data_IF_785309405735
#
_entry.id   IF_785309405735
#
_cell.length_a   1.000
_cell.length_b   1.000
_cell.length_c   1.000
_cell.angle_alpha   90.00
_cell.angle_beta   90.00
_cell.angle_gamma   90.00
#
_symmetry.space_group_name_H-M   'P 1'
#
loop_
_entity.id
_entity.type
_entity.pdbx_description
1 polymer ?
#
# COMPACT_ATOMS: atom_id res chain seq x y z
N UNK A 1 -1.77 19.84 2.28
CA UNK A 1 -1.52 19.13 3.54
C UNK A 1 0.01 20.70 4.12
N UNK A 2 0.04 20.50 5.54
CA UNK A 2 1.35 21.07 6.33
C UNK A 2 2.19 20.05 5.91
N UNK A 3 3.21 20.79 5.35
CA UNK A 3 4.39 19.77 4.94
C UNK A 3 5.17 18.93 6.18
N UNK A 4 5.57 17.93 5.75
CA UNK A 4 6.34 17.00 7.11
C UNK A 4 7.32 16.11 6.12
N UNK A 5 8.54 15.63 6.81
CA UNK A 5 9.57 14.72 5.83
C UNK A 5 9.44 13.81 6.70
N UNK A 6 9.47 12.26 6.52
CA UNK A 6 9.93 10.89 6.90
C UNK A 6 11.16 10.30 6.40
N UNK A 7 12.15 10.55 7.41
CA UNK A 7 13.51 9.82 7.12
C UNK A 7 14.29 9.59 8.18
N UNK A 8 15.70 8.84 8.06
CA UNK A 8 15.88 8.26 9.25
C UNK A 8 16.62 9.24 10.05
N UNK A 9 17.21 10.32 9.65
CA UNK A 9 17.79 11.69 10.19
C UNK A 9 16.77 11.97 10.55
N UNK A 10 15.49 12.25 10.37
CA UNK A 10 14.41 13.12 11.03
C UNK A 10 14.05 12.05 12.49
N UNK A 11 12.73 13.22 12.64
CA UNK A 11 11.94 12.49 14.21
C UNK A 11 11.51 11.33 13.64
N UNK A 12 11.12 10.39 14.30
CA UNK A 12 9.95 9.37 13.95
C UNK A 12 9.21 9.52 13.91
N UNK A 13 8.18 9.25 12.79
CA UNK A 13 7.00 9.33 12.16
C UNK A 13 6.10 8.06 12.51
N UNK A 14 4.94 8.72 12.96
CA UNK A 14 3.75 7.21 13.33
C UNK A 14 2.30 7.35 12.36
N UNK A 15 2.01 6.41 11.72
CA UNK A 15 1.04 6.63 10.59
C UNK A 15 -0.66 6.08 11.42
N UNK A 16 -1.72 6.44 11.24
CA UNK A 16 -2.89 6.28 11.44
C UNK A 16 -3.62 5.32 10.43
N UNK A 17 -4.10 4.20 10.84
CA UNK A 17 -4.84 4.05 9.35
C UNK A 17 -6.82 3.77 10.45
N UNK A 18 -7.23 4.78 9.03
CA UNK A 18 -8.29 4.85 9.07
C UNK A 18 -9.17 4.15 8.29
N UNK A 19 -10.51 4.38 7.88
CA UNK A 19 -11.60 4.07 6.63
C UNK A 19 -12.62 2.59 7.07
N UNK A 20 -13.56 3.37 5.95
CA UNK A 20 -15.00 2.53 6.10
C UNK A 20 -14.73 1.06 5.83
N UNK A 21 -15.74 0.30 6.57
CA UNK A 21 -15.91 -1.14 5.66
C UNK A 21 -17.59 -1.49 5.05
N UNK A 22 -17.23 -2.31 4.38
CA UNK A 22 -18.71 -3.01 4.01
C UNK A 22 -20.16 -3.11 5.21
N UNK A 23 -19.14 -3.43 6.20
CA UNK A 23 -19.93 -3.51 7.67
C UNK A 23 -20.14 -2.21 8.65
N UNK A 24 -19.13 -1.50 8.64
CA UNK A 24 -19.35 -0.31 9.46
C UNK A 24 -18.94 0.75 8.92
N UNK A 25 -19.25 2.20 9.78
CA UNK A 25 -18.55 3.42 9.44
C UNK A 25 -19.73 4.49 8.22
N UNK A 26 -19.20 5.24 8.82
CA UNK A 26 -19.71 6.98 7.48
C UNK A 26 -18.91 7.93 7.66
N UNK A 27 -19.05 8.99 6.49
CA UNK A 27 -18.29 9.84 5.88
C UNK A 27 -17.98 10.47 7.30
N UNK A 28 -18.98 11.12 7.63
CA UNK A 28 -18.66 11.90 9.28
C UNK A 28 -17.47 11.44 10.34
N UNK A 29 -18.05 9.58 9.94
CA UNK A 29 -17.10 8.83 11.54
C UNK A 29 -15.41 9.10 11.03
N UNK A 30 -15.45 8.79 9.62
CA UNK A 30 -14.04 8.64 8.97
C UNK A 30 -13.48 10.21 9.58
N UNK A 31 -13.84 11.16 9.09
CA UNK A 31 -13.33 12.72 9.17
C UNK A 31 -13.63 12.77 10.52
N UNK A 32 -14.10 12.25 11.52
CA UNK A 32 -14.37 12.51 13.35
C UNK A 32 -12.56 11.87 13.42
N UNK A 33 -12.17 10.43 12.93
CA UNK A 33 -11.49 9.49 13.09
C UNK A 33 -10.31 10.23 12.62
N UNK A 34 -10.13 10.86 11.61
CA UNK A 34 -9.34 12.13 11.00
C UNK A 34 -8.39 13.10 11.89
N UNK A 35 -9.32 13.78 12.39
CA UNK A 35 -9.30 14.79 13.40
C UNK A 35 -8.68 14.14 15.17
N UNK A 36 -9.44 13.37 15.42
CA UNK A 36 -8.91 12.38 16.38
C UNK A 36 -7.42 12.27 16.52
N UNK A 37 -6.77 11.06 15.34
CA UNK A 37 -6.03 10.66 15.04
C UNK A 37 -4.89 11.79 15.03
N UNK A 38 -4.79 12.97 14.30
CA UNK A 38 -3.94 14.23 14.14
C UNK A 38 -3.72 14.63 15.44
N UNK A 39 -4.96 14.60 16.30
CA UNK A 39 -4.71 15.46 17.38
C UNK A 39 -3.89 15.09 18.58
N UNK A 40 -3.51 13.77 18.53
CA UNK A 40 -3.29 12.38 19.06
C UNK A 40 -1.64 11.86 19.06
N UNK A 41 -1.57 12.96 17.64
CA UNK A 41 0.03 12.87 16.98
C UNK A 41 0.09 12.02 15.90
N UNK A 42 -0.67 11.82 15.10
CA UNK A 42 -0.95 10.95 13.40
C UNK A 42 -0.29 12.07 12.81
N UNK A 43 0.87 11.55 12.49
CA UNK A 43 2.17 12.54 11.45
C UNK A 43 1.92 12.30 10.18
N UNK A 44 1.13 11.03 9.76
CA UNK A 44 0.56 10.60 8.54
C UNK A 44 -1.04 9.91 9.23
N UNK A 45 -1.77 9.91 7.79
CA UNK A 45 -3.33 8.70 8.07
C UNK A 45 -3.34 8.24 6.64
N UNK A 46 -3.75 7.11 6.81
CA UNK A 46 -4.33 6.36 5.58
C UNK A 46 -5.78 6.19 5.55
N UNK A 47 -6.42 6.48 4.21
CA UNK A 47 -7.51 5.96 4.30
C UNK A 47 -7.65 4.60 3.46
N UNK A 48 -7.76 3.38 4.37
CA UNK A 48 -8.27 2.01 3.92
C UNK A 48 -9.45 1.82 3.87
N UNK A 49 -10.26 2.50 3.46
CA UNK A 49 -11.47 1.85 3.34
C UNK A 49 -12.07 0.95 2.14
N UNK A 50 -12.95 0.71 2.42
CA UNK A 50 -13.78 -1.24 1.83
C UNK A 50 -14.98 -0.83 1.30
N UNK A 51 -15.34 -0.91 0.26
CA UNK A 51 -16.63 -1.00 0.03
C UNK A 51 -17.80 0.44 -0.44
N UNK A 52 -18.81 0.97 -0.20
CA UNK A 52 -19.57 1.73 -0.41
C UNK A 52 -18.54 3.31 -0.68
N UNK A 53 -18.74 3.95 -1.22
CA UNK A 53 -18.64 5.99 -1.36
C UNK A 53 -17.22 5.87 -0.66
N UNK A 54 -15.96 5.40 -1.03
CA UNK A 54 -14.75 5.01 -1.09
C UNK A 54 -14.15 6.63 -1.72
N UNK A 55 -14.62 7.03 -2.99
CA UNK A 55 -14.09 8.02 -3.40
C UNK A 55 -14.31 9.22 -2.79
N UNK A 56 -15.90 9.35 -2.05
CA UNK A 56 -16.33 10.64 -1.57
C UNK A 56 -15.67 10.61 -0.37
N UNK A 57 -15.80 9.29 0.76
CA UNK A 57 -15.22 9.17 1.90
C UNK A 57 -13.59 9.86 1.77
N UNK A 58 -13.06 9.59 1.07
CA UNK A 58 -11.95 9.95 0.77
C UNK A 58 -11.51 11.37 0.53
N UNK A 59 -12.80 12.28 -0.42
CA UNK A 59 -12.50 13.84 -0.80
C UNK A 59 -12.84 14.16 0.34
N UNK A 60 -13.65 13.53 1.59
CA UNK A 60 -14.06 14.35 2.68
C UNK A 60 -12.67 14.48 3.67
N UNK A 61 -12.14 13.40 3.66
CA UNK A 61 -10.83 12.84 4.24
C UNK A 61 -9.80 14.43 4.05
N UNK A 62 -9.25 14.36 2.56
CA UNK A 62 -8.47 15.14 1.76
C UNK A 62 -8.76 16.74 2.52
N UNK A 63 -9.63 16.77 1.88
CA UNK A 63 -10.32 18.20 2.02
C UNK A 63 -9.99 18.90 3.77
N UNK A 64 -9.74 18.19 4.69
CA UNK A 64 -10.12 18.35 6.09
C UNK A 64 -9.10 18.23 6.49
N UNK A 65 -7.72 17.17 5.55
CA UNK A 65 -6.85 16.74 6.00
C UNK A 65 -5.36 17.95 6.52
N UNK A 66 -4.89 18.05 7.66
CA UNK A 66 -3.92 18.76 7.78
C UNK A 66 -2.15 17.50 7.09
N UNK A 67 -2.31 16.45 7.25
CA UNK A 67 -1.51 15.88 7.45
C UNK A 67 -1.52 14.76 5.97
N UNK A 68 -0.36 14.41 5.68
CA UNK A 68 -0.22 13.50 4.43
C UNK A 68 -1.70 12.15 4.55
N UNK A 69 -2.10 12.08 3.31
CA UNK A 69 -2.78 11.15 3.49
C UNK A 69 -2.24 9.91 2.51
N UNK A 70 -2.37 8.68 3.11
CA UNK A 70 -2.02 7.98 2.05
C UNK A 70 -2.98 7.23 1.73
N UNK A 71 -3.18 5.86 0.90
CA UNK A 71 -3.85 4.76 0.36
C UNK A 71 -3.23 3.51 -0.20
N UNK A 72 -4.36 2.67 -0.06
CA UNK A 72 -3.61 1.62 -0.76
C UNK A 72 -4.51 1.22 -2.08
N UNK A 73 -4.36 1.73 -3.53
CA UNK A 73 -5.45 2.07 -4.59
C UNK A 73 -5.72 0.77 -5.21
N UNK A 74 -5.49 -0.45 -4.81
CA UNK A 74 -5.79 -1.66 -5.23
C UNK A 74 -6.94 -2.26 -4.33
N UNK A 75 -7.39 -1.45 -3.28
CA UNK A 75 -8.32 -1.81 -2.65
C UNK A 75 -9.89 -1.17 -3.32
N UNK A 76 -9.95 0.06 -3.64
CA UNK A 76 -10.30 0.65 -4.76
C UNK A 76 -10.46 0.22 -6.02
N UNK A 77 -9.63 -0.22 -6.84
CA UNK A 77 -9.60 -0.95 -8.21
C UNK A 77 -10.23 -2.00 -8.12
N UNK A 78 -10.24 -2.91 -6.52
CA UNK A 78 -11.20 -4.39 -6.64
C UNK A 78 -12.47 -4.28 -6.50
N UNK A 79 -12.73 -2.93 -5.87
CA UNK A 79 -14.42 -2.78 -5.81
C UNK A 79 -14.70 -2.32 -6.96
N UNK A 80 -14.38 -1.46 -7.76
CA UNK A 80 -14.35 -1.54 -9.19
C UNK A 80 -15.17 -2.90 -9.87
N UNK A 81 -14.19 -3.66 -9.85
CA UNK A 81 -14.60 -4.85 -10.69
C UNK A 81 -15.63 -5.81 -9.50
N UNK A 82 -15.99 -5.81 -8.50
CA UNK A 82 -17.10 -6.18 -7.70
C UNK A 82 -16.71 -7.20 -7.05
N UNK A 83 -15.14 -6.52 -6.64
CA UNK A 83 -14.55 -8.04 -5.36
C UNK A 83 -13.96 -9.05 -6.46
N UNK A 84 -13.65 -9.28 -7.65
CA UNK A 84 -13.60 -10.27 -8.23
C UNK A 84 -12.10 -9.80 -8.90
N UNK A 85 -10.92 -10.75 -7.81
CA UNK A 85 -9.87 -9.75 -8.20
C UNK A 85 -9.13 -10.67 -9.97
N UNK A 86 -10.03 -11.73 -10.47
CA UNK A 86 -9.29 -12.36 -11.47
C UNK A 86 -9.81 -11.12 -12.56
N UNK A 87 -10.22 -10.09 -12.44
CA UNK A 87 -10.89 -9.05 -13.53
C UNK A 87 -10.31 -7.99 -13.71
N UNK A 88 -9.22 -7.75 -12.55
CA UNK A 88 -8.30 -7.08 -12.38
C UNK A 88 -7.52 -6.93 -13.51
N UNK A 89 -7.07 -5.45 -13.88
CA UNK A 89 -6.51 -5.37 -14.57
C UNK A 89 -5.55 -3.48 -14.74
N UNK A 90 -4.42 -3.62 -15.48
CA UNK A 90 -3.74 -2.61 -15.55
C UNK A 90 -4.50 -1.48 -16.25
N UNK A 91 -5.59 -1.38 -16.54
CA UNK A 91 -6.08 -0.17 -17.04
C UNK A 91 -7.56 -0.01 -15.96
N UNK A 92 -7.87 -0.40 -15.34
CA UNK A 92 -8.79 -0.56 -14.24
C UNK A 92 -7.72 -0.01 -12.73
N UNK A 93 -6.52 -0.36 -13.16
CA UNK A 93 -5.40 0.24 -11.74
C UNK A 93 -5.26 1.42 -12.39
N UNK A 94 -4.89 1.69 -13.34
CA UNK A 94 -4.32 2.99 -13.84
C UNK A 94 -4.85 4.28 -13.77
N UNK A 95 -6.71 3.81 -14.13
CA UNK A 95 -7.55 4.74 -13.52
C UNK A 95 -7.59 5.20 -12.56
N UNK A 96 -7.54 3.73 -11.18
CA UNK A 96 -7.62 4.07 -10.30
C UNK A 96 -6.44 5.15 -9.11
N UNK A 97 -5.39 4.77 -10.46
CA UNK A 97 -4.05 6.06 -9.24
C UNK A 97 -4.29 7.30 -10.22
N UNK A 98 -4.90 7.18 -11.16
CA UNK A 98 -4.92 9.15 -11.96
C UNK A 98 -6.66 9.77 -11.01
N UNK A 99 -7.60 9.23 -11.10
CA UNK A 99 -8.32 9.23 -9.58
C UNK A 99 -7.78 9.81 -8.13
N UNK A 100 -7.43 9.02 -7.78
CA UNK A 100 -7.01 9.13 -5.98
C UNK A 100 -5.59 10.36 -6.32
N UNK A 101 -4.75 10.25 -7.54
CA UNK A 101 -3.99 11.88 -7.47
C UNK A 101 -4.28 12.64 -8.35
N UNK A 102 -5.39 12.73 -8.93
CA UNK A 102 -6.16 14.35 -9.09
C UNK A 102 -6.96 14.40 -7.62
N UNK A 103 -7.45 13.96 -7.02
CA UNK A 103 -8.02 14.19 -5.44
C UNK A 103 -6.74 14.47 -4.55
N UNK A 104 -5.69 14.04 -4.39
CA UNK A 104 -4.33 14.68 -4.34
C UNK A 104 -4.09 14.03 -3.09
N UNK A 105 -4.14 12.76 -2.99
CA UNK A 105 -3.48 11.56 -2.50
C UNK A 105 -1.86 12.21 -2.52
N UNK A 106 -1.13 12.02 -0.85
CA UNK A 106 0.22 11.91 -0.79
C UNK A 106 0.99 10.88 -1.36
N UNK A 107 0.63 9.77 -0.90
CA UNK A 107 1.11 8.74 -1.52
C UNK A 107 0.71 7.18 -1.04
N UNK A 108 1.40 6.52 -2.23
CA UNK A 108 0.50 5.14 -2.76
C UNK A 108 1.41 4.06 -2.12
N UNK A 109 0.44 2.80 -1.43
CA UNK A 109 0.76 1.70 -1.29
C UNK A 109 0.90 0.66 -2.12
N UNK A 110 1.82 0.51 -2.93
CA UNK A 110 1.82 -0.53 -4.11
C UNK A 110 2.46 -1.41 -3.75
N UNK A 111 1.65 -3.16 -3.96
CA UNK A 111 2.61 -4.15 -4.17
C UNK A 111 3.15 -4.84 -4.96
N UNK A 112 4.05 -3.77 -6.03
CA UNK A 112 5.00 -4.53 -7.26
C UNK A 112 5.88 -5.65 -6.29
N UNK A 113 6.28 -5.76 -5.64
CA UNK A 113 7.23 -6.53 -5.19
C UNK A 113 6.64 -8.04 -5.12
N UNK A 114 5.34 -8.24 -5.05
CA UNK A 114 4.71 -9.35 -4.44
C UNK A 114 4.99 -10.27 -6.67
N UNK A 115 5.96 -10.90 -6.85
CA UNK A 115 5.88 -11.54 -7.95
C UNK A 115 5.37 -13.22 -7.86
N UNK A 116 5.19 -13.45 -9.13
CA UNK A 116 4.11 -14.70 -9.26
C UNK A 116 4.71 -15.57 -8.77
N UNK A 117 6.25 -15.85 -8.84
CA UNK A 117 7.64 -16.86 -8.36
C UNK A 117 7.99 -16.71 -7.05
N UNK A 118 7.18 -15.80 -5.85
CA UNK A 118 7.42 -15.66 -5.03
C UNK A 118 6.04 -16.61 -3.83
N UNK A 119 5.28 -16.66 -4.44
CA UNK A 119 3.85 -17.24 -4.13
C UNK A 119 4.08 -18.36 -3.66
N UNK A 120 4.40 -19.17 -4.20
CA UNK A 120 4.66 -21.07 -3.94
C UNK A 120 5.70 -20.68 -2.47
N UNK A 121 6.44 -19.82 -2.38
CA UNK A 121 7.44 -19.38 -1.22
C UNK A 121 6.40 -19.77 0.20
N UNK A 122 5.80 -18.53 0.04
CA UNK A 122 4.62 -18.90 1.16
C UNK A 122 3.36 -19.92 1.75
N UNK A 123 3.48 -21.26 0.82
CA UNK A 123 3.12 -22.32 0.82
C UNK A 123 3.25 -22.94 2.00
N UNK A 124 4.33 -22.89 2.68
CA UNK A 124 5.16 -23.75 3.94
C UNK A 124 4.42 -22.80 5.11
N UNK A 125 4.24 -21.23 5.01
CA UNK A 125 4.01 -20.66 5.71
C UNK A 125 2.67 -20.92 6.82
N UNK A 126 2.88 -20.87 7.79
CA UNK A 126 2.02 -20.69 9.09
C UNK A 126 0.61 -20.10 9.30
N UNK A 127 0.79 -19.31 8.89
CA UNK A 127 -0.44 -18.08 8.19
C UNK A 127 -0.44 -17.29 6.46
N UNK A 128 0.33 -17.84 6.32
CA UNK A 128 0.39 -17.42 4.57
C UNK A 128 0.73 -16.42 4.08
N UNK A 129 -0.34 -15.40 3.28
CA UNK A 129 -0.25 -14.21 3.23
C UNK A 129 -1.29 -13.59 3.53
N UNK A 130 -0.93 -12.62 4.72
CA UNK A 130 -1.37 -12.04 5.64
C UNK A 130 -1.81 -10.29 5.04
N UNK A 131 -1.09 -10.00 3.83
CA UNK A 131 -1.46 -8.73 3.43
C UNK A 131 -2.58 -8.89 2.77
N UNK A 132 -3.74 -7.53 3.11
CA UNK A 132 -4.81 -7.61 1.72
C UNK A 132 -3.98 -7.58 0.57
N UNK A 133 -3.77 -6.39 -0.02
CA UNK A 133 -3.23 -6.18 -0.84
C UNK A 133 -2.50 -7.09 -1.88
N UNK A 134 -1.38 -7.78 -1.33
CA UNK A 134 -0.42 -8.70 -1.28
C UNK A 134 -1.35 -10.27 -1.82
N UNK A 135 -2.44 -10.10 -0.74
CA UNK A 135 -3.39 -11.70 -1.40
C UNK A 135 -4.23 -11.49 -2.19
N UNK A 136 -4.14 -10.29 -2.92
CA UNK A 136 -5.21 -9.79 -4.06
C UNK A 136 -4.49 -9.77 -5.15
N UNK A 137 -3.00 -9.47 -4.89
CA UNK A 137 -2.10 -9.91 -6.22
C UNK A 137 -1.84 -11.32 -6.39
N UNK A 138 -1.49 -12.17 -5.33
CA UNK A 138 -1.49 -13.44 -5.72
C UNK A 138 -2.36 -13.93 -5.72
N UNK A 139 -3.82 -13.88 -5.58
CA UNK A 139 -4.84 -14.57 -6.14
C UNK A 139 -4.73 -14.18 -7.95
N UNK A 140 -4.45 -12.62 -8.29
CA UNK A 140 -4.75 -12.49 -9.66
C UNK A 140 -3.58 -13.21 -10.42
N UNK A 141 -2.38 -13.24 -10.01
CA UNK A 141 -1.52 -14.14 -10.47
C UNK A 141 -1.50 -15.75 -10.93
N UNK A 142 -1.72 -16.20 -10.02
CA UNK A 142 -2.30 -17.42 -9.73
C UNK A 142 -3.76 -17.86 -10.45
N UNK A 143 -4.69 -17.24 -10.98
CA UNK A 143 -5.52 -16.77 -11.81
C UNK A 143 -5.11 -16.72 -13.28
N UNK A 144 -4.34 -16.01 -13.80
CA UNK A 144 -3.95 -15.96 -14.71
C UNK A 144 -2.65 -16.52 -15.18
N UNK A 145 -2.16 -17.03 -14.18
CA UNK A 145 -0.45 -17.21 -14.60
C UNK A 145 0.48 -16.51 -15.47
N UNK A 146 0.41 -15.44 -14.33
CA UNK A 146 1.16 -14.29 -14.93
C UNK A 146 1.70 -13.23 -14.27
N UNK A 147 2.98 -12.85 -14.45
CA UNK A 147 2.88 -11.97 -13.63
C UNK A 147 2.86 -10.67 -13.41
N UNK A 148 2.88 -10.31 -12.34
CA UNK A 148 2.39 -8.83 -11.22
C UNK A 148 2.20 -7.76 -12.21
N UNK A 149 1.20 -7.41 -13.11
CA UNK A 149 0.63 -6.26 -13.55
C UNK A 149 1.41 -4.80 -12.53
N UNK A 150 1.28 -4.73 -11.68
CA UNK A 150 2.05 -3.85 -10.90
C UNK A 150 3.31 -3.79 -11.11
N UNK A 151 3.63 -4.58 -11.19
CA UNK A 151 5.33 -5.37 -11.47
C UNK A 151 5.55 -4.69 -13.05
N UNK A 152 4.76 -5.16 -14.32
CA UNK A 152 5.07 -4.82 -15.27
C UNK A 152 5.39 -4.08 -16.05
N UNK A 153 3.96 -3.25 -15.39
CA UNK A 153 3.67 -1.66 -15.47
C UNK A 153 4.51 -0.59 -14.61
N UNK A 154 5.19 -1.21 -13.80
CA UNK A 154 6.11 -0.45 -12.74
C UNK A 154 6.67 1.19 -13.40
N UNK A 155 7.07 1.04 -14.34
CA UNK A 155 7.53 2.19 -14.91
C UNK A 155 6.26 2.93 -15.66
N UNK A 156 5.33 2.96 -15.24
CA UNK A 156 3.56 4.02 -16.26
C UNK A 156 3.23 3.98 -14.88
N UNK A 157 3.56 3.42 -13.73
CA UNK A 157 2.95 4.12 -12.12
C UNK A 157 3.66 5.15 -12.00
N UNK A 158 5.47 5.08 -12.34
CA UNK A 158 6.21 6.03 -11.87
C UNK A 158 5.77 7.34 -12.29
N UNK A 159 5.74 7.17 -14.19
CA UNK A 159 5.24 8.44 -14.89
C UNK A 159 3.98 9.25 -13.94
N UNK A 160 3.07 8.41 -13.57
CA UNK A 160 1.65 9.11 -13.00
C UNK A 160 2.34 9.48 -11.83
N UNK A 161 2.94 8.82 -11.13
CA UNK A 161 3.16 9.66 -9.67
C UNK A 161 3.97 11.06 -9.93
N UNK A 162 5.07 10.87 -10.58
CA UNK A 162 6.18 12.36 -11.00
C UNK A 162 5.23 13.07 -11.31
N UNK A 163 4.00 12.96 -11.88
CA UNK A 163 3.21 13.84 -12.33
C UNK A 163 2.40 14.60 -11.48
N UNK A 164 2.10 14.05 -10.42
CA UNK A 164 1.27 14.46 -9.42
C UNK A 164 2.22 14.53 -8.06
N UNK A 165 3.00 14.84 -7.85
CA UNK A 165 4.67 14.29 -6.76
C UNK A 165 4.15 13.59 -5.42
N UNK A 166 3.58 12.14 -5.73
CA UNK A 166 2.64 11.17 -5.37
C UNK A 166 3.77 9.88 -4.82
N UNK A 167 4.42 9.92 -3.64
CA UNK A 167 5.40 9.27 -3.38
C UNK A 167 4.61 8.01 -3.54
N UNK A 168 6.01 6.68 -3.35
CA UNK A 168 5.53 5.29 -3.65
C UNK A 168 6.18 4.57 -1.97
N UNK A 169 4.90 4.09 -1.56
CA UNK A 169 5.04 3.10 -0.47
C UNK A 169 4.91 1.87 -1.14
N UNK A 170 6.47 1.13 -0.82
CA UNK A 170 6.45 0.37 -1.96
C UNK A 170 5.94 -1.12 -0.81
N UNK A 171 4.95 -1.62 -0.66
CA UNK A 171 3.95 -2.49 -0.28
C UNK A 171 4.58 -3.88 0.31
N UNK A 172 4.83 -4.69 1.64
CA UNK A 172 5.12 -5.61 1.76
C UNK A 172 4.08 -6.68 1.83
N UNK A 173 4.04 -7.49 0.69
CA UNK A 173 2.84 -8.19 0.28
C UNK A 173 3.46 -9.20 0.92
N UNK A 174 4.33 -9.95 1.06
CA UNK A 174 4.93 -10.74 1.68
C UNK A 174 5.55 -10.66 2.92
N UNK A 175 4.73 -10.05 3.80
CA UNK A 175 5.32 -9.76 5.33
C UNK A 175 4.74 -11.12 5.81
N UNK A 176 5.37 -11.16 7.14
CA UNK A 176 4.96 -12.29 7.86
C UNK A 176 4.14 -12.41 9.08
N UNK A 177 2.82 -12.76 8.81
CA UNK A 177 2.10 -12.81 10.17
C UNK A 177 1.87 -13.81 11.02
N UNK A 178 3.35 -14.44 11.19
CA UNK A 178 3.24 -14.74 12.17
C UNK A 178 4.76 -14.78 12.69
N UNK A 179 5.08 -15.12 14.45
CA UNK A 179 6.46 -15.15 14.76
C UNK A 179 7.38 -16.54 14.07
N UNK A 180 6.45 -17.25 13.84
CA UNK A 180 7.34 -18.92 12.83
C UNK A 180 7.30 -18.60 11.37
N UNK A 181 6.53 -17.61 10.71
CA UNK A 181 6.93 -16.86 9.22
C UNK A 181 8.12 -15.81 9.46
N UNK A 182 8.83 -15.60 10.36
CA UNK A 182 9.43 -14.15 10.30
C UNK A 182 10.89 -14.61 9.78
N UNK A 183 10.97 -13.87 8.92
CA UNK A 183 12.65 -13.62 8.17
C UNK A 183 13.00 -14.98 7.24
N UNK A 184 11.79 -15.49 6.63
CA UNK A 184 11.36 -16.21 5.74
C UNK A 184 11.92 -15.93 3.99
N UNK A 185 11.87 -17.20 3.39
CA UNK A 185 12.29 -16.50 2.03
C UNK A 185 11.26 -15.75 1.31
N UNK A 186 10.55 -15.63 1.62
CA UNK A 186 9.15 -15.07 0.33
C UNK A 186 9.02 -13.66 0.78
N UNK A 187 9.72 -13.11 2.24
CA UNK A 187 9.74 -11.70 2.60
C UNK A 187 11.01 -11.16 2.40
N UNK A 188 12.40 -11.78 2.45
CA UNK A 188 13.58 -11.12 1.89
C UNK A 188 13.53 -11.40 0.70
N UNK A 189 12.79 -12.35 -0.38
CA UNK A 189 13.08 -12.22 -1.52
C UNK A 189 11.94 -10.93 -2.34
N UNK A 190 10.68 -10.61 -1.72
CA UNK A 190 9.92 -9.76 -1.92
C UNK A 190 11.00 -8.34 -1.77
N UNK A 191 11.79 -7.98 -0.50
CA UNK A 191 12.19 -7.01 -0.12
C UNK A 191 13.17 -6.74 -1.28
N UNK A 192 14.22 -7.79 -1.41
CA UNK A 192 15.29 -7.71 -2.96
C UNK A 192 14.34 -6.59 -4.17
N UNK A 193 13.41 -7.29 -4.57
CA UNK A 193 12.88 -7.21 -5.53
C UNK A 193 12.20 -5.34 -5.23
N UNK A 194 11.66 -5.32 -3.77
CA UNK A 194 11.31 -3.66 -3.53
C UNK A 194 12.39 -2.53 -3.78
N UNK A 195 14.01 -3.32 -3.17
CA UNK A 195 15.09 -2.48 -3.42
C UNK A 195 15.77 -1.70 -5.10
N UNK A 196 15.13 -2.64 -6.08
CA UNK A 196 15.34 -2.39 -7.32
C UNK A 196 14.21 -1.68 -7.72
N UNK A 197 12.84 -1.77 -7.40
CA UNK A 197 11.90 -0.80 -8.16
C UNK A 197 12.01 0.59 -6.94
N UNK A 198 12.82 0.59 -6.21
CA UNK A 198 12.75 2.20 -5.79
C UNK A 198 14.29 2.69 -6.95
N UNK A 199 15.01 1.48 -6.82
CA UNK A 199 16.30 2.35 -8.43
C UNK A 199 15.76 2.93 -9.86
N UNK A 200 14.47 1.80 -9.59
CA UNK A 200 13.92 2.28 -10.93
C UNK A 200 12.81 3.65 -10.74
N UNK A 201 12.13 3.81 -9.17
CA UNK A 201 11.48 4.97 -9.07
C UNK A 201 12.47 6.36 -9.00
N UNK A 202 12.97 5.81 -8.83
CA UNK A 202 14.36 7.05 -8.95
C UNK A 202 14.50 7.16 -10.51
N UNK A 203 15.13 6.87 -11.02
CA UNK A 203 15.22 7.20 -12.64
C UNK A 203 13.93 8.09 -12.96
N UNK A 204 12.77 8.01 -11.92
CA UNK A 204 11.41 9.15 -12.64
C UNK A 204 11.84 10.09 -11.61
N UNK A 205 12.94 10.40 -10.63
CA UNK A 205 12.77 11.43 -9.62
C UNK A 205 11.44 11.23 -8.67
N UNK A 206 10.64 9.96 -8.84
CA UNK A 206 9.70 9.58 -7.85
C UNK A 206 9.80 9.05 -5.69
N UNK A 207 9.48 10.01 -5.24
CA UNK A 207 10.07 10.01 -3.82
C UNK A 207 9.66 8.47 -3.52
N UNK A 208 10.20 7.50 -2.63
CA UNK A 208 9.61 5.71 -2.12
C UNK A 208 10.33 6.04 -0.69
N UNK A 209 9.48 5.11 -0.10
CA UNK A 209 9.60 4.77 1.04
C UNK A 209 9.22 2.86 0.93
N UNK A 210 10.03 2.38 1.85
CA UNK A 210 9.21 0.80 2.05
C UNK A 210 8.76 0.29 2.95
N UNK A 211 8.12 -0.29 2.98
CA UNK A 211 7.18 -0.96 3.71
C UNK A 211 8.18 -2.23 4.22
N UNK A 212 7.87 -2.36 5.69
CA UNK A 212 8.47 -3.79 6.17
C UNK A 212 7.79 -4.44 7.44
N UNK A 213 8.09 -5.41 7.78
CA UNK A 213 7.89 -6.47 8.35
C UNK A 213 6.69 -6.38 9.37
N UNK A 214 5.84 -7.20 9.58
CA UNK A 214 4.69 -7.24 10.71
C UNK A 214 5.27 -7.80 11.82
N UNK A 215 4.87 -9.61 12.02
CA UNK A 215 5.38 -10.57 13.21
C UNK A 215 6.78 -10.50 13.33
N UNK A 216 7.73 -9.94 14.16
CA UNK A 216 9.00 -10.44 14.12
C UNK A 216 9.69 -10.66 15.80
N UNK A 217 10.18 -11.46 15.92
CA UNK A 217 10.84 -11.53 17.49
C UNK A 217 11.63 -10.71 17.68
N UNK A 218 12.14 -10.02 18.51
CA UNK A 218 13.21 -9.21 19.19
C UNK A 218 14.48 -9.41 18.53
N UNK A 219 14.88 -10.64 18.56
CA UNK A 219 16.26 -10.89 18.03
C UNK A 219 16.45 -11.12 16.83
N UNK A 220 15.38 -11.11 16.18
CA UNK A 220 15.13 -10.86 14.50
C UNK A 220 15.08 -9.64 13.83
N UNK A 221 14.95 -8.48 14.59
CA UNK A 221 14.58 -7.14 14.39
C UNK A 221 15.74 -6.78 13.41
N UNK A 222 16.81 -6.74 14.25
CA UNK A 222 18.47 -6.11 13.43
C UNK A 222 18.48 -6.68 12.30
N UNK A 223 18.43 -7.72 12.26
CA UNK A 223 18.59 -8.51 10.13
C UNK A 223 17.69 -7.77 9.42
N UNK A 224 16.62 -7.40 10.03
CA UNK A 224 15.95 -6.29 8.87
C UNK A 224 15.94 -4.82 8.40
N UNK A 225 17.32 -4.16 8.97
CA UNK A 225 17.22 -3.13 9.18
C UNK A 225 18.62 -2.87 9.23
#
# INVERSE_FOLDING_TARGET
SEPMIIGRNFLVKVNANIGNSSVTSSIEEEVEKLVWATRWGGDTVMDLSTGRNIHETREWILRNSPVPIGTVPMYQALEKVNGIAENLNWEVMRDTLIEQAEQGVDYFTIHAGLLLRYVPMTAKRVTGIVSRGGSIIAKWCLAHHQESFLYTHFREICEICAKYDVALSLGDGLRPGSVADANDEAQFAELRTLGELTKIAWEYDVQVIIEGPGHIPMHMIKENM
#
